data_IF_023417975576
#
_entry.id   IF_023417975576
#
_cell.length_a   1.000
_cell.length_b   1.000
_cell.length_c   1.000
_cell.angle_alpha   90.00
_cell.angle_beta   90.00
_cell.angle_gamma   90.00
#
_symmetry.space_group_name_H-M   'P 1'
#
loop_
_entity.id
_entity.type
_entity.pdbx_description
1 polymer ?
#
# COMPACT_ATOMS: atom_id res chain seq x y z
N UNK A 1 40.12 -8.98 -54.74
CA UNK A 1 40.39 -9.48 -52.68
C UNK A 1 39.95 -9.03 -51.67
N UNK A 2 38.51 -8.53 -51.90
CA UNK A 2 37.69 -7.44 -51.39
C UNK A 2 37.21 -7.30 -50.07
N UNK A 3 35.99 -8.83 -50.40
CA UNK A 3 35.18 -9.05 -49.75
C UNK A 3 35.59 -9.57 -48.45
N UNK A 4 36.81 -10.16 -48.33
CA UNK A 4 37.17 -10.29 -46.47
C UNK A 4 37.63 -9.09 -45.61
N UNK A 5 38.11 -7.97 -46.80
CA UNK A 5 38.32 -7.04 -45.85
C UNK A 5 37.13 -6.28 -45.30
N UNK A 6 36.46 -5.77 -46.11
CA UNK A 6 35.11 -5.42 -45.84
C UNK A 6 34.24 -6.23 -44.70
N UNK A 7 34.28 -7.53 -44.68
CA UNK A 7 33.55 -8.32 -43.91
C UNK A 7 34.72 -8.42 -42.58
N UNK A 8 35.64 -7.97 -42.13
CA UNK A 8 36.43 -7.69 -41.32
C UNK A 8 36.70 -7.01 -40.64
N UNK A 9 36.07 -5.23 -41.82
CA UNK A 9 35.79 -3.92 -40.97
C UNK A 9 34.68 -4.08 -40.37
N UNK A 10 33.04 -4.78 -41.25
CA UNK A 10 31.95 -4.66 -40.85
C UNK A 10 32.00 -5.49 -39.85
N UNK A 11 32.40 -6.14 -39.18
CA UNK A 11 32.96 -7.32 -37.95
C UNK A 11 33.58 -6.36 -36.64
N UNK A 12 34.44 -5.33 -37.12
CA UNK A 12 34.99 -4.73 -36.41
C UNK A 12 34.41 -3.49 -35.74
N UNK A 13 33.36 -2.72 -36.84
CA UNK A 13 32.16 -2.06 -36.22
C UNK A 13 31.34 -2.18 -35.55
N UNK A 14 30.63 -3.96 -36.09
CA UNK A 14 30.13 -4.51 -35.00
C UNK A 14 30.26 -4.76 -33.70
N UNK A 15 31.43 -4.77 -33.50
CA UNK A 15 32.33 -5.05 -32.24
C UNK A 15 32.73 -3.66 -31.03
N UNK A 16 32.31 -2.57 -32.18
CA UNK A 16 32.63 -1.49 -31.29
C UNK A 16 31.60 -1.03 -30.82
N UNK A 17 30.32 -1.12 -32.00
CA UNK A 17 28.93 -0.61 -31.63
C UNK A 17 28.51 -1.40 -30.34
N UNK A 18 28.89 -2.34 -30.03
CA UNK A 18 28.14 -3.69 -29.12
C UNK A 18 29.35 -3.02 -27.77
N UNK A 19 30.25 -3.01 -27.97
CA UNK A 19 30.84 -2.11 -26.77
C UNK A 19 30.75 -0.35 -26.17
N UNK A 20 29.90 0.46 -27.26
CA UNK A 20 29.98 1.66 -26.81
C UNK A 20 28.14 1.44 -26.32
N UNK A 21 27.36 0.39 -26.73
CA UNK A 21 26.54 0.08 -26.12
C UNK A 21 26.44 -0.26 -24.18
N UNK A 22 27.23 -1.72 -24.75
CA UNK A 22 27.17 -1.65 -23.06
C UNK A 22 28.10 -0.78 -22.08
N UNK A 23 29.09 0.14 -22.64
CA UNK A 23 29.70 1.07 -22.14
C UNK A 23 28.73 2.36 -21.51
N UNK A 24 27.30 2.28 -21.88
CA UNK A 24 26.45 3.33 -22.07
C UNK A 24 24.85 2.90 -21.54
N UNK A 25 24.94 2.18 -20.13
CA UNK A 25 24.33 1.70 -19.12
C UNK A 25 23.11 3.18 -18.74
N UNK A 26 23.13 4.30 -19.18
CA UNK A 26 22.67 5.40 -18.41
C UNK A 26 22.20 6.54 -19.93
N UNK A 27 21.79 5.80 -20.72
CA UNK A 27 20.98 6.56 -21.73
C UNK A 27 19.19 5.81 -22.09
N UNK A 28 19.45 7.38 -21.88
CA UNK A 28 17.83 7.92 -22.01
C UNK A 28 16.81 7.58 -23.81
N UNK A 29 15.87 6.92 -23.78
CA UNK A 29 15.22 6.17 -24.78
C UNK A 29 15.91 7.26 -26.05
N UNK A 30 15.47 8.52 -25.93
CA UNK A 30 15.44 9.58 -27.18
C UNK A 30 16.72 9.71 -27.50
N UNK A 31 18.15 9.09 -26.74
CA UNK A 31 19.25 9.17 -27.34
C UNK A 31 19.79 7.75 -28.72
N UNK A 32 19.20 6.35 -28.16
CA UNK A 32 19.05 5.43 -29.22
C UNK A 32 19.09 5.88 -30.50
N UNK A 33 17.65 6.60 -30.54
CA UNK A 33 16.96 7.25 -31.58
C UNK A 33 17.80 8.11 -32.58
N UNK A 34 18.19 8.80 -32.08
CA UNK A 34 19.13 10.19 -32.47
C UNK A 34 20.63 9.91 -32.74
N UNK A 35 21.18 8.62 -32.12
CA UNK A 35 22.30 7.83 -32.76
C UNK A 35 22.30 7.10 -33.67
N UNK A 36 20.79 5.82 -33.51
CA UNK A 36 20.33 5.17 -34.80
C UNK A 36 20.38 5.89 -36.13
N UNK A 37 19.73 7.33 -36.12
CA UNK A 37 20.12 8.38 -37.03
C UNK A 37 20.96 8.97 -38.09
N UNK A 38 22.01 9.52 -36.91
CA UNK A 38 23.14 9.85 -37.08
C UNK A 38 24.06 8.67 -37.98
N UNK A 39 23.98 7.36 -37.55
CA UNK A 39 24.84 6.46 -37.97
C UNK A 39 24.22 6.21 -39.29
N UNK A 40 23.13 6.43 -39.34
CA UNK A 40 22.29 6.01 -40.83
C UNK A 40 22.55 6.75 -41.81
N UNK A 41 22.53 8.10 -41.48
CA UNK A 41 23.04 9.41 -42.34
C UNK A 41 24.50 9.80 -42.76
N UNK A 42 25.40 8.85 -41.33
CA UNK A 42 27.18 8.79 -41.83
C UNK A 42 27.21 7.57 -43.13
N UNK A 43 26.32 6.43 -42.70
CA UNK A 43 26.57 5.32 -43.92
C UNK A 43 26.13 5.90 -44.82
N UNK A 44 25.52 6.79 -45.12
CA UNK A 44 24.56 7.14 -46.58
C UNK A 44 25.55 8.20 -47.56
N UNK A 45 26.24 8.21 -46.46
CA UNK A 45 27.76 9.13 -47.76
C UNK A 45 28.91 8.19 -47.72
N UNK A 46 29.02 7.15 -47.59
CA UNK A 46 30.36 6.35 -47.83
C UNK A 46 29.95 4.73 -48.86
N UNK A 47 28.52 4.43 -48.72
CA UNK A 47 28.20 3.75 -49.40
C UNK A 47 27.63 3.47 -51.07
N UNK A 48 28.02 2.78 -51.93
CA UNK A 48 27.64 2.76 -52.88
C UNK A 48 26.70 2.24 -53.47
N UNK A 49 25.88 3.10 -54.70
CA UNK A 49 24.13 3.44 -54.89
C UNK A 49 24.03 1.90 -55.40
N UNK A 50 24.54 0.62 -54.98
CA UNK A 50 24.09 -0.51 -55.38
C UNK A 50 23.59 -1.16 -53.45
N UNK A 51 24.45 -1.11 -52.72
CA UNK A 51 24.42 -1.62 -51.52
C UNK A 51 22.79 -0.92 -50.36
N UNK A 52 22.61 0.24 -50.52
CA UNK A 52 22.08 0.93 -49.90
C UNK A 52 20.84 0.84 -48.99
N UNK A 53 20.08 0.24 -50.37
CA UNK A 53 18.63 0.01 -49.86
C UNK A 53 18.32 -1.48 -48.78
N UNK A 54 19.80 -2.49 -48.85
CA UNK A 54 20.14 -3.56 -48.18
C UNK A 54 20.16 -3.18 -46.22
N UNK A 55 21.05 -1.96 -46.36
CA UNK A 55 21.45 -1.46 -44.92
C UNK A 55 20.94 -0.46 -44.76
N UNK A 56 19.82 0.20 -45.61
CA UNK A 56 18.85 1.04 -45.06
C UNK A 56 17.40 0.16 -44.34
N UNK A 57 16.84 -0.64 -45.31
CA UNK A 57 16.05 -1.77 -44.15
C UNK A 57 15.91 -2.64 -43.09
N UNK A 58 17.42 -2.90 -43.06
CA UNK A 58 18.05 -3.65 -41.76
C UNK A 58 17.94 -2.69 -40.87
N UNK A 59 18.55 -1.43 -40.76
CA UNK A 59 18.65 -0.33 -39.85
C UNK A 59 17.23 -0.07 -39.36
N UNK A 60 16.32 -0.10 -40.24
CA UNK A 60 14.93 0.63 -39.57
C UNK A 60 14.37 -0.79 -39.15
N UNK A 61 14.10 -2.44 -39.46
CA UNK A 61 13.74 -2.68 -39.24
C UNK A 61 14.37 -3.50 -37.13
N UNK A 62 15.57 -3.19 -37.60
CA UNK A 62 16.19 -3.30 -35.92
C UNK A 62 15.54 -1.67 -34.92
N UNK A 63 15.31 -1.19 -35.42
CA UNK A 63 14.97 0.10 -34.55
C UNK A 63 13.31 0.15 -34.33
N UNK A 64 12.64 -0.19 -35.74
CA UNK A 64 11.33 -0.89 -34.81
C UNK A 64 11.16 -1.96 -34.02
N UNK A 65 12.33 -2.86 -33.95
CA UNK A 65 12.08 -4.06 -33.13
C UNK A 65 12.36 -3.48 -32.00
N UNK A 66 13.26 -2.78 -32.11
CA UNK A 66 13.56 -1.71 -29.92
C UNK A 66 12.47 -1.51 -29.75
N UNK A 67 11.86 -0.62 -30.26
CA UNK A 67 10.65 0.56 -29.99
C UNK A 67 10.00 0.10 -29.42
N UNK A 68 9.47 -1.61 -30.26
CA UNK A 68 7.94 -2.59 -30.02
C UNK A 68 8.88 -3.41 -28.57
N UNK A 69 10.02 -3.68 -28.47
CA UNK A 69 10.55 -4.45 -27.25
C UNK A 69 10.30 -3.59 -25.85
N UNK A 70 10.99 -2.16 -26.15
CA UNK A 70 10.42 -1.16 -25.06
C UNK A 70 8.87 -0.71 -24.46
N UNK A 71 8.04 -0.40 -25.89
CA UNK A 71 6.56 -0.50 -25.17
C UNK A 71 6.23 -1.82 -24.57
N UNK A 72 6.62 -3.12 -24.87
CA UNK A 72 6.18 -3.91 -23.96
C UNK A 72 6.93 -4.25 -22.47
N UNK A 73 7.81 -3.83 -22.64
CA UNK A 73 8.37 -3.57 -20.77
C UNK A 73 7.42 -2.65 -20.16
N UNK A 74 7.34 -1.03 -20.79
CA UNK A 74 7.03 -0.04 -20.56
C UNK A 74 5.54 -0.76 -20.36
N UNK A 75 4.87 -1.12 -20.64
CA UNK A 75 2.97 -1.90 -20.40
C UNK A 75 3.35 -2.63 -19.45
N UNK A 76 4.25 -4.35 -19.62
CA UNK A 76 4.22 -4.96 -18.23
C UNK A 76 4.99 -4.25 -16.87
N UNK A 77 5.54 -2.74 -16.81
CA UNK A 77 5.89 -2.07 -15.61
C UNK A 77 4.14 -1.84 -15.11
N UNK A 78 3.88 -1.14 -16.40
CA UNK A 78 2.47 -0.46 -15.69
C UNK A 78 1.88 -1.74 -15.10
N UNK A 79 1.43 -2.83 -15.91
CA UNK A 79 0.53 -3.69 -15.35
C UNK A 79 1.32 -4.07 -13.59
N UNK A 80 2.46 -4.77 -13.93
CA UNK A 80 2.79 -5.27 -12.26
C UNK A 80 2.32 -4.09 -11.36
N UNK A 81 2.56 -2.66 -11.83
CA UNK A 81 2.56 -1.31 -10.72
C UNK A 81 1.11 -1.41 -10.33
N UNK A 82 -0.34 -1.48 -11.36
CA UNK A 82 -1.17 -1.75 -11.32
C UNK A 82 -1.61 -2.58 -10.04
N UNK A 83 -1.09 -3.87 -10.45
CA UNK A 83 -1.26 -5.24 -9.74
C UNK A 83 -0.91 -4.77 -8.10
N UNK A 84 0.43 -4.87 -8.40
CA UNK A 84 1.35 -4.39 -6.56
C UNK A 84 0.11 -2.73 -5.96
N UNK A 85 -0.83 -1.85 -6.61
CA UNK A 85 -1.51 -1.20 -5.76
C UNK A 85 -2.96 -1.65 -5.85
N UNK A 86 -3.34 -2.69 -6.49
CA UNK A 86 -4.74 -3.70 -5.97
C UNK A 86 -4.14 -4.30 -5.01
N UNK A 87 -2.92 -5.14 -4.58
CA UNK A 87 -2.37 -6.15 -3.41
C UNK A 87 -2.70 -5.19 -2.53
N UNK A 88 -2.23 -4.10 -2.51
CA UNK A 88 -1.82 -3.16 -1.41
C UNK A 88 -3.07 -2.85 -0.67
N UNK A 89 -3.62 -2.51 -1.64
CA UNK A 89 -5.39 -1.92 -1.65
C UNK A 89 -6.09 -3.32 -1.06
N UNK A 90 -6.74 -4.38 -1.50
CA UNK A 90 -6.77 -5.26 -0.73
C UNK A 90 -5.93 -5.70 0.67
N UNK A 91 -4.56 -5.62 1.11
CA UNK A 91 -3.75 -5.57 2.21
C UNK A 91 -4.26 -4.62 3.48
N UNK A 92 -4.73 -3.66 2.61
CA UNK A 92 -5.19 -2.29 3.69
C UNK A 92 -6.65 -2.51 4.13
N UNK A 93 -7.50 -2.85 3.46
CA UNK A 93 -8.36 -3.29 3.45
C UNK A 93 -8.74 -4.86 4.72
N UNK A 94 -8.13 -5.62 4.58
CA UNK A 94 -7.76 -6.98 5.55
C UNK A 94 -7.10 -6.23 7.08
N UNK A 95 -6.45 -5.90 6.68
CA UNK A 95 -5.60 -5.33 8.08
C UNK A 95 -6.59 -3.84 8.56
N UNK A 96 -7.39 -3.09 7.98
CA UNK A 96 -8.15 -2.53 8.01
C UNK A 96 -10.01 -3.17 9.05
N UNK A 97 -9.92 -4.45 8.03
CA UNK A 97 -11.07 -5.68 9.34
C UNK A 97 -10.40 -6.56 10.43
N UNK A 98 -9.47 -6.37 10.66
CA UNK A 98 -8.44 -7.55 11.89
C UNK A 98 -8.74 -5.98 12.88
N UNK A 99 -8.04 -5.04 12.37
CA UNK A 99 -7.74 -3.82 13.28
C UNK A 99 -9.85 -3.75 14.05
N UNK A 100 -10.52 -3.59 13.51
CA UNK A 100 -11.32 -2.96 13.48
C UNK A 100 -12.32 -4.62 14.45
N UNK A 101 -11.86 -5.85 14.50
CA UNK A 101 -12.19 -7.02 14.76
C UNK A 101 -11.18 -7.07 16.30
N UNK A 102 -10.12 -6.76 16.27
CA UNK A 102 -9.57 -6.57 17.80
C UNK A 102 -9.85 -5.35 18.47
N UNK A 103 -10.38 -3.91 17.87
CA UNK A 103 -11.11 -3.18 18.31
C UNK A 103 -12.48 -3.78 19.24
N UNK A 104 -13.19 -3.68 18.07
CA UNK A 104 -14.54 -5.24 19.04
C UNK A 104 -13.99 -5.64 20.41
N UNK A 105 -12.99 -6.82 20.19
CA UNK A 105 -12.79 -7.55 21.06
C UNK A 105 -11.98 -6.32 22.68
N UNK A 106 -11.37 -5.70 22.09
CA UNK A 106 -10.88 -4.64 23.05
C UNK A 106 -12.13 -3.88 23.84
N UNK A 107 -12.92 -3.23 23.42
CA UNK A 107 -14.24 -2.73 23.99
C UNK A 107 -15.03 -3.73 24.67
N UNK A 108 -14.83 -5.11 23.96
CA UNK A 108 -15.92 -5.96 25.37
C UNK A 108 -15.07 -6.58 26.13
N UNK A 109 -14.02 -6.36 26.06
CA UNK A 109 -12.40 -6.58 27.60
C UNK A 109 -12.84 -5.34 28.10
N UNK A 110 -12.77 -4.48 28.00
CA UNK A 110 -13.05 -3.30 28.74
C UNK A 110 -14.21 -3.06 29.46
N UNK A 111 -15.18 -3.27 28.62
CA UNK A 111 -16.53 -3.58 29.07
C UNK A 111 -16.86 -4.55 30.51
N UNK A 112 -15.97 -5.73 30.34
CA UNK A 112 -16.11 -6.81 31.69
C UNK A 112 -15.26 -5.97 32.74
N UNK A 113 -14.01 -5.28 32.41
CA UNK A 113 -13.41 -4.68 33.24
C UNK A 113 -13.92 -3.82 33.74
N UNK A 114 -14.87 -2.85 33.35
CA UNK A 114 -16.15 -1.41 34.13
C UNK A 114 -16.64 -2.40 34.91
N UNK A 115 -17.28 -3.38 34.57
CA UNK A 115 -18.29 -3.94 35.35
C UNK A 115 -17.24 -5.14 36.73
N UNK A 116 -16.35 -5.58 36.46
CA UNK A 116 -15.65 -6.22 37.41
C UNK A 116 -14.87 -5.42 38.08
N UNK A 117 -14.24 -3.91 37.50
CA UNK A 117 -13.64 -3.37 39.16
C UNK A 117 -14.38 -2.73 39.75
N UNK A 118 -15.39 -2.44 39.86
CA UNK A 118 -16.63 -2.05 40.76
C UNK A 118 -16.56 -3.30 42.09
N UNK A 119 -16.93 -4.06 41.43
CA UNK A 119 -17.46 -5.27 41.86
C UNK A 119 -16.29 -5.92 42.80
N UNK A 120 -14.92 -6.40 42.35
CA UNK A 120 -14.25 -6.49 42.99
C UNK A 120 -13.30 -5.86 43.88
N UNK A 121 -13.80 -4.33 43.95
CA UNK A 121 -13.10 -3.56 44.97
C UNK A 121 -14.30 -3.62 45.99
N UNK A 122 -15.61 -3.87 46.09
CA UNK A 122 -16.60 -3.85 46.49
C UNK A 122 -15.90 -5.20 47.81
N UNK A 123 -15.80 -6.35 46.90
CA UNK A 123 -15.62 -8.00 47.63
C UNK A 123 -14.08 -7.45 48.21
N UNK A 124 -13.17 -6.89 47.64
CA UNK A 124 -12.19 -6.12 48.33
C UNK A 124 -12.48 -5.56 49.51
N UNK A 125 -13.14 -4.65 49.87
CA UNK A 125 -13.47 -4.30 50.95
C UNK A 125 -14.31 -4.97 52.09
N UNK A 126 -15.35 -5.90 51.50
CA UNK A 126 -15.47 -6.88 52.67
C UNK A 126 -15.33 -7.87 53.07
N UNK A 127 -14.48 -8.06 51.92
CA UNK A 127 -13.12 -9.69 52.62
C UNK A 127 -12.26 -9.11 53.32
N UNK A 128 -11.81 -7.64 53.33
CA UNK A 128 -10.88 -7.43 54.61
C UNK A 128 -11.33 -7.21 55.95
N UNK A 129 -11.14 -7.88 56.76
CA UNK A 129 -11.49 -8.26 57.53
C UNK A 129 -11.03 -6.89 58.94
N UNK A 130 -12.59 -5.81 58.42
CA UNK A 130 -12.92 -4.81 59.23
C UNK A 130 -13.64 -4.66 60.44
N UNK A 131 -12.70 -5.23 61.13
CA UNK A 131 -12.78 -5.24 62.62
C UNK A 131 -13.47 -4.24 63.53
N UNK A 132 -13.35 -2.88 62.92
CA UNK A 132 -14.25 -1.89 62.82
C UNK A 132 -15.60 -1.67 62.57
N UNK A 133 -16.14 -2.19 61.52
CA UNK A 133 -17.36 -2.39 60.50
C UNK A 133 -18.25 -3.19 61.96
N UNK A 134 -17.09 -4.18 62.69
CA UNK A 134 -18.27 -5.39 63.43
C UNK A 134 -18.22 -5.28 64.94
N UNK A 135 -18.16 -3.49 65.29
CA UNK A 135 -18.41 -3.07 66.94
C UNK A 135 -19.89 -3.33 66.85
N UNK A 136 -20.69 -2.88 65.68
CA UNK A 136 -22.47 -2.96 65.91
C UNK A 136 -22.56 -3.45 64.15
N UNK A 137 -23.46 -4.74 64.81
CA UNK A 137 -23.89 -5.11 63.49
C UNK A 137 -24.21 -4.08 62.21
N UNK A 138 -22.88 -3.89 61.07
CA UNK A 138 -23.36 -3.08 59.81
C UNK A 138 -24.82 -3.43 59.44
N UNK A 139 -26.13 -2.22 59.14
CA UNK A 139 -27.07 -2.63 58.92
C UNK A 139 -26.36 -3.29 56.97
N UNK A 140 -27.28 -4.14 56.82
CA UNK A 140 -27.37 -4.70 55.11
C UNK A 140 -27.31 -3.62 53.99
N UNK A 141 -28.46 -2.51 54.69
CA UNK A 141 -28.67 -1.37 53.77
C UNK A 141 -26.97 -0.29 53.66
N UNK A 142 -26.09 -0.35 54.64
CA UNK A 142 -24.52 -0.11 54.25
C UNK A 142 -23.84 -1.06 53.10
N UNK A 143 -23.97 -1.98 52.76
CA UNK A 143 -23.51 -2.85 51.79
C UNK A 143 -24.31 -2.31 50.77
N UNK A 144 -25.69 -2.32 50.57
CA UNK A 144 -26.37 -1.73 49.52
C UNK A 144 -25.94 -0.11 48.72
N UNK A 145 -25.71 0.63 50.02
CA UNK A 145 -25.23 1.52 49.34
C UNK A 145 -23.73 1.61 48.73
N UNK A 146 -22.95 1.28 49.17
CA UNK A 146 -21.51 1.19 48.68
C UNK A 146 -22.06 0.66 47.19
N UNK A 147 -22.59 -0.44 47.39
CA UNK A 147 -22.74 -0.94 45.68
C UNK A 147 -23.24 0.08 44.94
N UNK A 148 -24.31 0.41 45.28
CA UNK A 148 -24.97 1.57 44.44
C UNK A 148 -23.89 2.56 43.95
N UNK A 149 -22.97 3.22 45.19
CA UNK A 149 -22.46 4.50 44.87
C UNK A 149 -21.52 4.07 43.82
N UNK A 150 -20.97 2.48 43.83
CA UNK A 150 -19.82 2.46 43.36
C UNK A 150 -19.95 1.81 41.68
N UNK A 151 -21.27 1.51 41.61
CA UNK A 151 -21.80 0.70 40.30
C UNK A 151 -22.67 2.13 39.48
N UNK A 152 -23.00 2.75 39.95
CA UNK A 152 -24.05 4.33 39.45
C UNK A 152 -22.54 4.88 37.97
N UNK A 153 -21.73 5.52 38.42
CA UNK A 153 -20.71 6.08 38.03
C UNK A 153 -20.26 5.09 37.05
N UNK A 154 -19.95 4.11 36.96
CA UNK A 154 -19.11 2.84 36.17
C UNK A 154 -20.45 2.51 35.08
N UNK A 155 -21.41 2.89 35.88
CA UNK A 155 -22.73 2.63 34.65
C UNK A 155 -22.56 3.51 33.33
N UNK A 156 -22.98 4.97 34.41
CA UNK A 156 -23.37 5.76 34.13
C UNK A 156 -21.99 6.31 32.86
N UNK A 157 -21.10 6.02 33.05
CA UNK A 157 -19.63 6.15 32.45
C UNK A 157 -19.51 5.24 31.04
N UNK A 158 -19.91 4.18 31.33
CA UNK A 158 -20.47 2.66 30.51
C UNK A 158 -21.46 3.41 28.96
N UNK A 159 -22.60 3.83 29.72
CA UNK A 159 -23.83 4.41 28.70
C UNK A 159 -23.29 5.63 28.23
N UNK A 160 -22.27 6.71 28.75
CA UNK A 160 -21.72 7.49 28.14
C UNK A 160 -21.45 7.42 27.01
N UNK A 161 -19.85 6.22 27.68
CA UNK A 161 -19.33 5.55 26.21
C UNK A 161 -20.08 5.20 24.88
N UNK A 162 -20.81 4.64 25.24
CA UNK A 162 -21.77 3.51 24.44
C UNK A 162 -22.63 4.96 23.83
N UNK A 163 -23.09 5.73 24.13
CA UNK A 163 -24.33 6.54 23.48
C UNK A 163 -22.90 7.62 22.27
N UNK A 164 -21.52 7.77 23.10
CA UNK A 164 -21.43 8.25 22.23
C UNK A 164 -20.63 7.43 21.01
N UNK A 165 -20.08 6.73 20.97
CA UNK A 165 -19.61 5.56 19.96
C UNK A 165 -21.22 5.30 19.28
N UNK A 166 -22.14 5.35 19.63
CA UNK A 166 -23.45 4.94 18.68
C UNK A 166 -23.72 6.63 17.58
N UNK A 167 -23.89 7.56 18.32
CA UNK A 167 -24.10 9.00 17.91
C UNK A 167 -23.06 9.28 16.44
N UNK A 168 -21.69 8.80 16.69
CA UNK A 168 -20.93 8.69 15.80
C UNK A 168 -21.19 8.20 14.58
N UNK A 169 -21.29 6.95 14.91
CA UNK A 169 -21.81 6.24 13.40
C UNK A 169 -23.23 6.44 13.02
N UNK A 170 -24.27 7.28 13.51
CA UNK A 170 -25.25 7.85 13.29
C UNK A 170 -24.96 9.11 12.24
N UNK A 171 -24.07 9.97 12.83
CA UNK A 171 -23.92 10.97 12.11
C UNK A 171 -23.23 10.25 10.34
N UNK A 172 -22.35 9.36 10.47
CA UNK A 172 -21.61 9.19 9.03
C UNK A 172 -23.09 8.41 8.37
N UNK A 173 -23.98 7.84 8.66
CA UNK A 173 -24.89 7.56 8.05
C UNK A 173 -25.96 8.80 7.39
N UNK A 174 -25.96 9.88 8.38
CA UNK A 174 -26.81 10.62 7.92
C UNK A 174 -26.07 11.53 6.66
N UNK A 175 -24.61 12.32 6.89
CA UNK A 175 -24.05 12.58 6.17
C UNK A 175 -23.72 11.41 4.80
N UNK A 176 -23.99 10.64 4.37
CA UNK A 176 -23.81 9.74 3.83
C UNK A 176 -25.09 9.52 2.73
N UNK A 177 -25.84 9.87 3.40
CA UNK A 177 -27.68 9.61 2.60
C UNK A 177 -28.12 11.15 2.21
N UNK A 178 -27.07 12.26 2.31
CA UNK A 178 -27.46 13.55 2.23
C UNK A 178 -26.58 13.93 1.17
N UNK A 179 -25.70 13.04 1.02
CA UNK A 179 -24.40 13.39 -0.59
C UNK A 179 -25.05 12.68 -1.63
N UNK A 180 -25.87 11.65 -1.27
CA UNK A 180 -26.35 10.37 -2.28
C UNK A 180 -27.62 11.52 -3.08
N UNK A 181 -28.35 12.17 -1.81
CA UNK A 181 -29.46 13.25 -2.36
C UNK A 181 -29.34 14.47 -3.90
N UNK A 182 -27.81 14.59 -3.55
CA UNK A 182 -27.13 15.78 -4.38
C UNK A 182 -25.98 15.57 -5.51
N UNK A 183 -26.51 14.36 -5.77
CA UNK A 183 -25.85 13.46 -7.16
C UNK A 183 -26.96 13.00 -8.02
#
# INVERSE_FOLDING_TARGET
MDLLSELGSCRRIIHQLKVDMEARERVTPLSVKTWALRIHEKSAQDLQPNESHLTATWSKSWVDQWTSINGRVERLSASLNDSFQMLIGAMTVLDSAANKKQAERATMLTLLAAIYLPLTLTTGIFGMNLREVNQGSPPWWWVMIVMVVLLTPSIIFMVYLFTKNRLETFRERRAKSESDKMV
#
